data_IF_128309320622
#
_entry.id   IF_128309320622
#
_cell.length_a   1.000
_cell.length_b   1.000
_cell.length_c   1.000
_cell.angle_alpha   90.00
_cell.angle_beta   90.00
_cell.angle_gamma   90.00
#
_symmetry.space_group_name_H-M   'P 1'
#
loop_
_entity.id
_entity.type
_entity.pdbx_description
1 polymer ?
#
# COMPACT_ATOMS: atom_id res chain seq x y z
N UNK A 1 -16.80 7.79 14.73
CA UNK A 1 -15.12 9.04 14.85
C UNK A 1 -16.65 9.41 16.02
N UNK A 2 -15.76 9.54 17.44
CA UNK A 2 -16.38 10.13 18.28
C UNK A 2 -16.00 11.47 18.47
N UNK A 3 -16.96 12.34 18.41
CA UNK A 3 -16.89 13.83 18.20
C UNK A 3 -17.08 14.76 19.52
N UNK A 4 -17.07 13.82 20.85
CA UNK A 4 -17.47 14.19 21.77
C UNK A 4 -16.40 14.57 23.02
N UNK A 5 -15.30 14.06 22.56
CA UNK A 5 -13.71 14.63 23.66
C UNK A 5 -12.66 14.61 21.96
N UNK A 6 -12.28 15.48 22.85
CA UNK A 6 -10.91 15.87 21.60
C UNK A 6 -9.60 15.26 22.70
N UNK A 7 -8.24 14.93 22.13
CA UNK A 7 -7.19 13.79 22.17
C UNK A 7 -6.89 14.03 23.53
N UNK A 8 -7.05 14.77 24.19
CA UNK A 8 -6.79 14.75 25.92
C UNK A 8 -8.12 14.51 26.68
N UNK A 9 -9.04 14.10 26.02
CA UNK A 9 -10.37 13.75 26.85
C UNK A 9 -10.86 14.87 27.28
N UNK A 10 -10.98 15.91 27.16
CA UNK A 10 -11.63 17.40 27.11
C UNK A 10 -12.83 17.68 26.09
N UNK A 11 -13.94 17.61 26.29
CA UNK A 11 -15.56 17.63 25.98
C UNK A 11 -14.90 18.86 24.57
N UNK A 12 -15.70 18.72 23.43
CA UNK A 12 -15.80 19.52 22.28
C UNK A 12 -17.00 20.51 22.91
N UNK A 13 -16.28 21.99 22.28
CA UNK A 13 -17.25 22.79 23.06
C UNK A 13 -18.64 22.94 22.24
N UNK A 14 -19.65 23.26 23.23
CA UNK A 14 -20.92 23.42 22.77
C UNK A 14 -21.27 25.06 22.78
N UNK A 15 -22.42 25.21 22.49
CA UNK A 15 -23.32 26.95 22.07
C UNK A 15 -23.34 27.23 23.67
N UNK A 16 -23.03 26.19 24.81
CA UNK A 16 -22.95 26.73 26.05
C UNK A 16 -22.30 27.89 25.89
N UNK A 17 -22.31 29.16 26.71
CA UNK A 17 -21.70 30.35 26.91
C UNK A 17 -20.38 30.31 27.18
N UNK A 18 -20.22 29.57 28.72
CA UNK A 18 -18.96 29.18 29.55
C UNK A 18 -18.07 28.53 28.30
N UNK A 19 -18.53 27.39 27.19
CA UNK A 19 -17.73 26.87 26.26
C UNK A 19 -17.39 27.48 25.07
N UNK A 20 -18.18 28.53 24.65
CA UNK A 20 -17.87 29.19 23.51
C UNK A 20 -17.94 30.65 23.58
N UNK A 21 -16.53 31.01 24.17
CA UNK A 21 -16.24 32.91 24.87
C UNK A 21 -16.35 33.66 23.61
N UNK A 22 -16.18 34.66 23.95
CA UNK A 22 -15.44 35.87 23.16
C UNK A 22 -14.06 35.52 22.50
N UNK A 23 -13.80 36.23 21.56
CA UNK A 23 -12.49 36.10 21.26
C UNK A 23 -11.78 36.96 20.36
N UNK A 24 -12.10 38.94 20.80
CA UNK A 24 -11.94 39.57 20.38
C UNK A 24 -11.34 40.24 19.13
N UNK A 25 -9.82 40.16 19.85
CA UNK A 25 -8.64 39.86 19.00
C UNK A 25 -9.01 39.05 17.46
N UNK A 26 -9.60 38.17 17.47
CA UNK A 26 -9.85 37.51 16.39
C UNK A 26 -11.44 37.85 15.47
N UNK A 27 -12.24 39.38 16.23
CA UNK A 27 -13.38 39.30 15.79
C UNK A 27 -14.46 38.31 15.81
N UNK A 28 -14.40 37.85 16.72
CA UNK A 28 -15.04 36.49 16.96
C UNK A 28 -16.24 36.68 18.35
N UNK A 29 -17.29 36.41 17.85
CA UNK A 29 -17.87 36.84 19.05
C UNK A 29 -18.78 35.14 19.31
N UNK A 30 -18.68 34.57 20.33
CA UNK A 30 -19.02 33.24 21.09
C UNK A 30 -20.31 33.54 21.07
N UNK A 31 -21.21 31.97 21.63
CA UNK A 31 -22.45 32.05 22.13
C UNK A 31 -23.10 32.70 22.81
N UNK A 32 -22.53 33.62 24.00
CA UNK A 32 -23.12 34.11 24.74
C UNK A 32 -23.46 36.09 24.13
N UNK A 33 -23.18 35.90 23.26
CA UNK A 33 -23.51 37.13 22.50
C UNK A 33 -25.06 36.70 21.85
N UNK A 34 -25.82 35.86 22.04
CA UNK A 34 -26.91 35.22 21.24
C UNK A 34 -27.64 35.15 22.40
N UNK A 35 -29.07 35.99 21.94
CA UNK A 35 -29.97 36.13 22.93
C UNK A 35 -31.13 35.20 22.65
N UNK A 36 -32.33 34.73 23.58
CA UNK A 36 -33.61 34.84 23.01
C UNK A 36 -34.32 34.38 21.70
N UNK A 37 -33.98 35.95 20.99
CA UNK A 37 -34.46 36.15 20.07
C UNK A 37 -33.67 35.66 18.75
N UNK A 38 -33.06 35.16 18.95
CA UNK A 38 -31.66 34.65 17.97
C UNK A 38 -30.99 33.74 17.95
N UNK A 39 -31.10 32.74 19.05
CA UNK A 39 -30.57 31.43 19.18
C UNK A 39 -31.51 30.32 18.69
N UNK A 40 -30.61 29.20 18.09
CA UNK A 40 -31.62 28.19 17.27
C UNK A 40 -32.50 26.88 18.70
N UNK A 41 -31.58 27.05 19.68
CA UNK A 41 -32.38 26.13 20.59
C UNK A 41 -32.33 27.03 22.33
N UNK A 42 -33.19 27.05 22.82
CA UNK A 42 -32.82 27.29 24.31
C UNK A 42 -32.14 26.24 25.20
N UNK A 43 -31.90 24.88 24.85
CA UNK A 43 -30.94 23.93 25.24
C UNK A 43 -29.59 24.32 24.39
N UNK A 44 -29.02 25.25 24.97
CA UNK A 44 -28.02 25.55 24.36
C UNK A 44 -26.79 24.52 24.27
N UNK A 45 -26.48 23.48 25.35
CA UNK A 45 -25.56 22.32 25.04
C UNK A 45 -26.04 21.49 23.87
N UNK A 46 -27.13 21.17 23.26
CA UNK A 46 -27.58 20.28 22.70
C UNK A 46 -26.65 20.13 20.90
N UNK A 47 -25.89 21.75 20.77
CA UNK A 47 -25.03 22.00 19.48
C UNK A 47 -23.85 22.30 19.53
N UNK A 48 -22.96 22.10 19.01
CA UNK A 48 -21.22 22.25 18.93
C UNK A 48 -21.28 23.73 18.52
N UNK A 49 -20.39 24.11 18.96
CA UNK A 49 -19.98 25.84 18.57
C UNK A 49 -19.42 25.90 17.33
N UNK A 50 -19.60 27.39 16.80
CA UNK A 50 -18.69 27.67 16.02
C UNK A 50 -17.50 27.78 15.39
N UNK A 51 -16.71 27.56 16.87
CA UNK A 51 -15.39 27.35 17.22
C UNK A 51 -15.18 25.91 16.82
N UNK A 52 -15.83 24.76 17.98
CA UNK A 52 -15.78 23.73 17.16
C UNK A 52 -15.74 23.23 16.11
N UNK A 53 -16.73 23.52 15.17
CA UNK A 53 -17.25 23.28 14.04
C UNK A 53 -15.99 23.93 12.89
N UNK A 54 -15.47 24.59 13.15
CA UNK A 54 -14.01 25.18 12.74
C UNK A 54 -13.19 24.13 12.62
N UNK A 55 -12.73 24.22 13.67
CA UNK A 55 -11.60 23.16 14.33
C UNK A 55 -11.41 21.60 14.34
N UNK A 56 -12.08 21.17 15.50
CA UNK A 56 -11.73 19.85 15.74
C UNK A 56 -12.74 18.97 15.11
N UNK A 57 -13.68 19.52 14.72
CA UNK A 57 -14.88 18.76 14.09
C UNK A 57 -14.19 17.73 12.54
N UNK A 58 -14.45 19.48 12.18
CA UNK A 58 -13.69 18.77 10.22
C UNK A 58 -12.28 18.18 10.58
N UNK A 59 -11.24 18.56 11.55
CA UNK A 59 -9.69 17.98 11.90
C UNK A 59 -10.25 16.78 11.99
N UNK A 60 -11.09 16.16 12.38
CA UNK A 60 -11.63 14.77 13.31
C UNK A 60 -12.21 13.89 11.86
N UNK A 61 -13.64 14.63 11.15
CA UNK A 61 -13.40 14.03 10.06
C UNK A 61 -13.00 14.12 8.76
N UNK A 62 -11.74 14.92 8.49
CA UNK A 62 -10.80 14.59 7.04
C UNK A 62 -10.23 13.64 7.65
N UNK A 63 -9.46 13.28 9.20
CA UNK A 63 -8.51 12.39 9.53
C UNK A 63 -9.31 11.04 9.48
N UNK A 64 -10.68 10.91 9.83
CA UNK A 64 -11.78 9.63 9.51
C UNK A 64 -12.06 9.25 8.16
N UNK A 65 -12.03 10.58 7.37
CA UNK A 65 -11.91 10.37 5.74
C UNK A 65 -10.63 9.74 5.37
N UNK A 66 -9.07 10.21 5.81
CA UNK A 66 -8.31 10.11 4.70
C UNK A 66 -7.96 8.26 5.37
N UNK A 67 -8.37 8.32 6.67
CA UNK A 67 -7.95 7.06 7.26
C UNK A 67 -9.03 6.05 6.89
N UNK A 68 -10.79 6.14 6.32
CA UNK A 68 -10.92 5.08 5.18
C UNK A 68 -10.90 5.14 4.20
N UNK A 69 -11.20 6.55 3.40
CA UNK A 69 -10.88 6.57 2.17
C UNK A 69 -9.48 6.35 1.42
N UNK A 70 -8.46 6.19 2.05
CA UNK A 70 -7.21 6.21 2.16
C UNK A 70 -7.03 7.74 1.16
N UNK A 71 -5.23 7.77 1.12
CA UNK A 71 -5.32 8.91 0.52
C UNK A 71 -5.05 9.05 -1.12
N UNK A 72 -6.07 8.82 -1.47
CA UNK A 72 -6.55 8.40 -3.37
C UNK A 72 -5.88 9.86 -3.72
N UNK A 73 -5.75 10.04 -5.01
CA UNK A 73 -5.22 10.82 -6.49
C UNK A 73 -6.11 11.72 -6.45
N UNK A 74 -7.28 11.52 -6.45
CA UNK A 74 -8.51 12.34 -6.34
C UNK A 74 -8.55 12.92 -5.15
N UNK A 75 -8.61 12.71 -3.71
CA UNK A 75 -8.17 13.72 -3.07
C UNK A 75 -7.56 14.28 -2.68
N UNK A 76 -6.24 14.08 -2.61
CA UNK A 76 -5.38 14.76 -2.88
C UNK A 76 -5.15 16.08 -3.76
N UNK A 77 -5.59 15.72 -5.29
CA UNK A 77 -5.91 16.51 -6.08
C UNK A 77 -6.63 17.42 -6.14
N UNK A 78 -7.79 17.46 -5.09
CA UNK A 78 -9.20 17.83 -4.48
C UNK A 78 -10.00 18.09 -5.76
N UNK A 79 -10.30 16.81 -6.55
CA UNK A 79 -11.08 16.31 -7.77
C UNK A 79 -12.51 15.40 -7.51
N UNK A 80 -13.12 16.40 -7.18
CA UNK A 80 -14.56 15.96 -6.88
C UNK A 80 -14.55 14.06 -7.52
N UNK A 81 -14.83 13.07 -6.81
CA UNK A 81 -15.44 12.00 -7.76
C UNK A 81 -16.72 12.45 -8.23
N UNK A 82 -17.12 11.61 -9.78
CA UNK A 82 -17.50 12.04 -10.52
C UNK A 82 -19.28 11.25 -9.89
N UNK A 83 -19.88 11.94 -9.02
CA UNK A 83 -21.29 11.20 -8.63
C UNK A 83 -21.96 11.53 -9.77
N UNK A 84 -22.39 10.72 -10.44
CA UNK A 84 -23.56 10.49 -12.16
C UNK A 84 -24.97 10.31 -11.40
N UNK A 85 -25.44 11.40 -11.44
CA UNK A 85 -27.05 11.38 -11.61
C UNK A 85 -27.24 10.39 -12.92
N UNK A 86 -28.19 9.83 -12.62
CA UNK A 86 -29.09 8.56 -13.83
C UNK A 86 -29.64 9.57 -14.75
N UNK A 87 -29.22 9.31 -16.59
CA UNK A 87 -29.77 9.33 -17.34
C UNK A 87 -30.44 10.49 -17.93
N UNK A 88 -29.94 10.71 -18.89
CA UNK A 88 -29.90 11.83 -20.23
C UNK A 88 -29.34 12.11 -21.69
N UNK A 89 -29.33 11.28 -22.58
CA UNK A 89 -27.89 11.56 -23.91
C UNK A 89 -27.98 12.93 -24.52
N UNK A 90 -26.81 12.79 -25.03
CA UNK A 90 -26.51 13.26 -26.51
C UNK A 90 -24.63 13.51 -26.91
N UNK A 91 -24.26 11.93 -27.30
CA UNK A 91 -22.63 12.00 -27.65
C UNK A 91 -22.32 13.21 -28.62
N UNK A 92 -20.88 13.58 -28.70
CA UNK A 92 -19.98 12.68 -28.73
C UNK A 92 -18.10 13.06 -28.24
N UNK A 93 -17.97 11.84 -27.69
CA UNK A 93 -16.16 11.72 -27.53
C UNK A 93 -15.99 10.74 -26.90
N UNK A 94 -15.14 9.46 -27.12
CA UNK A 94 -14.77 9.05 -26.57
C UNK A 94 -14.10 8.83 -25.45
N UNK A 95 -14.09 7.85 -24.85
CA UNK A 95 -13.47 7.29 -23.46
C UNK A 95 -12.34 8.45 -23.27
N UNK A 96 -11.70 9.57 -22.07
CA UNK A 96 -11.20 9.95 -21.65
C UNK A 96 -10.00 8.83 -21.26
N UNK A 97 -9.46 7.53 -21.08
CA UNK A 97 -8.54 7.20 -20.32
C UNK A 97 -8.88 7.56 -18.93
N UNK A 98 -9.47 6.74 -17.98
CA UNK A 98 -8.74 7.18 -16.55
C UNK A 98 -7.58 6.97 -16.16
N UNK A 99 -7.07 8.39 -15.89
CA UNK A 99 -5.44 8.35 -15.59
C UNK A 99 -5.00 7.54 -14.35
N UNK A 100 -5.78 6.64 -13.86
CA UNK A 100 -5.49 6.22 -12.43
C UNK A 100 -4.21 5.20 -11.95
N UNK A 101 -3.35 5.92 -11.35
CA UNK A 101 -2.76 4.35 -11.36
C UNK A 101 -2.95 3.05 -10.68
N UNK A 102 -2.82 2.53 -11.42
CA UNK A 102 -2.88 1.32 -10.48
C UNK A 102 -2.93 0.45 -9.18
N UNK A 103 -3.47 0.51 -8.68
CA UNK A 103 -2.90 -0.13 -7.27
C UNK A 103 -3.18 -1.93 -6.94
N UNK A 104 -2.26 -2.64 -6.46
CA UNK A 104 -2.63 -3.45 -5.98
C UNK A 104 -2.16 -3.74 -4.11
N UNK A 105 -2.38 -3.82 -3.48
CA UNK A 105 -2.17 -3.79 -1.67
C UNK A 105 -2.58 -5.15 -0.74
N UNK A 106 -1.86 -5.50 0.28
CA UNK A 106 -1.87 -6.09 1.01
C UNK A 106 -2.11 -5.48 2.27
N UNK A 107 -3.20 -4.86 3.05
CA UNK A 107 -2.94 -4.05 4.16
C UNK A 107 -4.18 -4.63 5.50
N UNK A 108 -3.03 -5.28 6.40
CA UNK A 108 -3.99 -5.17 7.94
C UNK A 108 -5.46 -4.53 8.05
N UNK A 109 -5.06 -3.00 8.04
CA UNK A 109 -6.21 -1.76 8.01
C UNK A 109 -7.80 -2.13 6.85
N UNK A 110 -7.54 -2.52 5.81
CA UNK A 110 -8.42 -3.48 4.79
C UNK A 110 -8.59 -4.63 5.24
N UNK A 111 -8.39 -4.94 6.17
CA UNK A 111 -9.27 -6.45 6.99
C UNK A 111 -8.81 -7.63 6.13
N UNK A 112 -9.04 -8.46 6.05
CA UNK A 112 -8.63 -9.95 5.71
C UNK A 112 -8.39 -9.79 4.66
N UNK A 113 -6.82 -10.95 3.80
CA UNK A 113 -6.81 -10.94 2.48
C UNK A 113 -7.12 -11.41 1.66
N UNK A 114 -8.61 -12.40 1.61
CA UNK A 114 -8.99 -12.92 0.90
C UNK A 114 -10.18 -11.42 0.38
N UNK A 115 -10.60 -11.05 1.58
CA UNK A 115 -11.40 -9.66 0.76
C UNK A 115 -10.98 -8.69 -0.11
N UNK A 116 -9.35 -8.98 0.67
CA UNK A 116 -8.40 -7.65 -0.20
C UNK A 116 -7.95 -8.50 -1.70
N UNK A 117 -8.85 -9.54 -2.40
CA UNK A 117 -8.60 -10.44 -3.71
C UNK A 117 -7.28 -11.24 -3.59
N UNK A 118 -6.78 -11.70 -2.62
CA UNK A 118 -5.47 -12.79 -2.36
C UNK A 118 -5.61 -13.93 -1.86
N UNK A 119 -5.26 -14.69 -2.74
CA UNK A 119 -5.63 -15.97 -2.55
C UNK A 119 -4.20 -17.39 -2.10
N UNK A 120 -4.31 -17.95 -1.13
CA UNK A 120 -3.19 -18.70 -0.40
C UNK A 120 -3.25 -19.91 -0.24
N UNK A 121 -2.46 -20.40 -0.84
CA UNK A 121 -2.39 -22.03 -1.51
C UNK A 121 -1.23 -22.34 -0.59
N UNK A 122 -1.39 -23.43 -0.23
CA UNK A 122 -0.31 -24.88 0.24
C UNK A 122 0.11 -24.09 1.91
N UNK A 123 -0.64 -23.13 2.41
CA UNK A 123 0.01 -22.13 3.96
C UNK A 123 -1.26 -22.07 4.38
N UNK A 124 -0.93 -20.61 5.14
CA UNK A 124 -2.42 -20.09 6.10
C UNK A 124 -1.75 -18.87 6.08
N UNK A 125 -3.00 -17.59 6.22
CA UNK A 125 -2.90 -16.45 6.31
C UNK A 125 -3.79 -16.02 7.60
N UNK A 126 -3.33 -15.56 8.38
CA UNK A 126 -3.81 -14.88 9.48
C UNK A 126 -3.85 -13.09 9.69
N UNK A 127 -4.82 -12.70 10.09
CA UNK A 127 -4.36 -11.19 10.30
C UNK A 127 -4.83 -11.00 11.85
N UNK A 128 -3.16 -10.53 12.83
CA UNK A 128 -3.29 -10.79 13.70
C UNK A 128 -2.66 -9.05 14.45
N UNK A 129 -2.65 -8.54 15.52
CA UNK A 129 -2.12 -7.16 15.69
C UNK A 129 -1.57 -6.40 14.72
N UNK A 130 -2.59 -6.24 13.79
CA UNK A 130 -2.29 -4.86 12.89
C UNK A 130 -1.04 -6.03 11.64
N UNK A 131 -0.95 -6.87 11.81
CA UNK A 131 -0.62 -7.71 11.02
C UNK A 131 -0.41 -9.06 10.24
N UNK A 132 0.09 -9.29 9.06
CA UNK A 132 -0.48 -10.58 8.52
C UNK A 132 0.84 -11.79 8.97
N UNK A 133 0.29 -12.68 9.47
CA UNK A 133 1.04 -13.73 9.72
C UNK A 133 1.07 -15.10 8.87
N UNK A 134 1.84 -15.58 7.92
CA UNK A 134 2.13 -16.78 7.12
C UNK A 134 2.50 -17.66 7.25
N UNK A 135 1.88 -19.17 7.65
CA UNK A 135 2.42 -20.15 8.28
C UNK A 135 2.53 -20.84 6.86
N UNK A 136 3.86 -21.91 7.21
CA UNK A 136 4.09 -22.76 6.47
C UNK A 136 3.25 -24.41 6.42
N UNK A 137 3.16 -24.84 5.76
CA UNK A 137 2.71 -26.13 5.51
C UNK A 137 3.96 -27.43 5.37
N UNK A 138 3.91 -28.34 6.33
CA UNK A 138 4.81 -28.89 6.13
C UNK A 138 5.50 -29.61 4.61
N UNK A 139 6.37 -29.42 4.44
CA UNK A 139 6.98 -30.23 3.08
C UNK A 139 6.32 -29.37 1.98
N UNK A 140 5.81 -27.85 2.24
CA UNK A 140 5.11 -27.63 1.10
C UNK A 140 5.61 -26.06 0.38
N UNK A 141 5.90 -25.53 -0.35
CA UNK A 141 5.97 -24.34 -0.74
C UNK A 141 4.81 -23.45 -0.74
N UNK A 142 4.46 -22.28 0.13
CA UNK A 142 3.04 -21.68 -0.43
C UNK A 142 3.30 -20.33 -0.62
N UNK A 143 2.37 -20.03 -1.42
CA UNK A 143 1.90 -19.18 -2.66
C UNK A 143 0.72 -17.89 -1.79
N UNK A 144 0.62 -17.02 -1.88
CA UNK A 144 -0.06 -15.89 -1.61
C UNK A 144 -0.50 -15.19 -3.27
N UNK A 145 -1.28 -15.28 -3.84
CA UNK A 145 -1.80 -14.58 -4.78
C UNK A 145 -2.68 -13.73 -5.26
N UNK A 146 -2.20 -12.75 -5.79
CA UNK A 146 -3.39 -11.31 -6.38
C UNK A 146 -3.05 -11.39 -8.09
N UNK A 147 -4.12 -11.38 -8.61
CA UNK A 147 -3.95 -11.04 -9.90
C UNK A 147 -3.74 -9.44 -10.44
N UNK A 148 -3.10 -9.65 -11.65
CA UNK A 148 -2.19 -8.48 -12.24
C UNK A 148 -2.88 -8.10 -13.56
N UNK A 149 -3.81 -7.29 -13.55
CA UNK A 149 -3.90 -6.92 -14.95
C UNK A 149 -2.87 -5.77 -15.92
N UNK A 150 -3.17 -6.15 -16.97
CA UNK A 150 -1.39 -5.76 -17.40
C UNK A 150 -0.09 -4.98 -17.04
N UNK A 151 0.17 -6.61 -16.43
CA UNK A 151 1.61 -6.31 -15.94
C UNK A 151 2.77 -6.13 -16.61
N UNK A 152 3.09 -6.10 -17.95
CA UNK A 152 3.82 -5.57 -18.74
C UNK A 152 3.83 -4.45 -18.65
N UNK A 153 3.00 -3.48 -18.47
CA UNK A 153 2.94 -1.98 -18.41
C UNK A 153 3.79 -1.30 -17.38
N UNK A 154 4.54 -2.00 -16.03
CA UNK A 154 5.12 -1.76 -15.66
C UNK A 154 7.05 -1.44 -16.23
N UNK A 155 7.00 -1.70 -17.79
CA UNK A 155 8.13 -1.57 -18.26
C UNK A 155 7.63 0.29 -18.86
N UNK A 156 6.41 -0.03 -19.69
CA UNK A 156 6.50 1.39 -20.38
C UNK A 156 6.11 2.91 -19.52
N UNK A 157 5.30 2.39 -18.20
CA UNK A 157 4.85 3.46 -17.28
C UNK A 157 5.61 3.46 -16.02
N UNK A 158 6.35 2.92 -15.65
CA UNK A 158 7.10 2.65 -14.46
C UNK A 158 5.84 2.03 -13.32
N UNK A 159 6.95 2.15 -12.31
CA UNK A 159 6.04 2.16 -10.68
C UNK A 159 6.98 1.90 -9.71
N UNK A 160 5.70 1.28 -8.91
CA UNK A 160 6.73 1.21 -7.45
C UNK A 160 6.39 -0.28 -6.92
N UNK A 161 7.00 -1.15 -6.52
CA UNK A 161 6.35 -2.24 -5.03
C UNK A 161 6.92 -1.61 -3.93
N UNK A 162 6.40 -1.27 -2.69
CA UNK A 162 6.60 -1.31 -1.36
C UNK A 162 5.99 -2.54 -0.72
N UNK A 163 6.94 -3.45 0.45
CA UNK A 163 6.96 -4.17 1.25
C UNK A 163 7.52 -3.94 2.53
N UNK A 164 7.29 -3.76 3.77
CA UNK A 164 6.83 -4.15 4.89
C UNK A 164 6.70 -5.18 5.53
N UNK A 165 7.87 -5.85 5.75
CA UNK A 165 8.26 -7.32 6.51
C UNK A 165 8.78 -7.40 7.70
N UNK A 166 8.52 -8.59 8.41
CA UNK A 166 9.87 -8.86 9.12
C UNK A 166 10.14 -11.09 9.04
N UNK A 167 11.00 -11.21 9.10
CA UNK A 167 11.23 -12.56 9.12
C UNK A 167 11.37 -13.41 10.57
N UNK A 168 10.70 -14.31 10.85
CA UNK A 168 10.96 -14.86 12.15
C UNK A 168 12.07 -16.15 12.19
N UNK A 169 12.55 -16.61 13.33
CA UNK A 169 13.00 -17.92 13.55
C UNK A 169 14.64 -17.64 13.99
N UNK A 170 15.19 -18.48 14.30
CA UNK A 170 16.72 -18.43 14.35
C UNK A 170 17.61 -18.44 12.69
N UNK A 171 18.66 -17.67 13.35
CA UNK A 171 19.71 -17.15 12.16
C UNK A 171 19.68 -18.74 11.47
N UNK A 172 19.91 -19.00 10.69
CA UNK A 172 20.67 -20.04 10.19
C UNK A 172 20.86 -20.06 8.36
N UNK A 173 22.06 -20.22 7.94
CA UNK A 173 22.62 -19.65 6.88
C UNK A 173 22.21 -20.23 5.53
N UNK A 174 21.98 -19.50 4.54
CA UNK A 174 21.14 -20.20 3.48
C UNK A 174 19.99 -20.29 3.49
N UNK A 175 19.14 -20.55 4.62
CA UNK A 175 17.63 -20.22 4.56
C UNK A 175 16.81 -19.30 4.11
N UNK A 176 16.00 -19.37 3.38
CA UNK A 176 15.35 -18.54 2.61
C UNK A 176 13.97 -17.93 3.23
N UNK A 177 13.40 -16.47 2.93
CA UNK A 177 12.55 -15.72 3.75
C UNK A 177 11.32 -15.15 2.55
N UNK A 178 11.13 -14.33 2.48
CA UNK A 178 10.04 -13.32 1.44
C UNK A 178 10.32 -13.81 0.80
N UNK A 179 9.88 -14.35 -0.43
CA UNK A 179 10.14 -14.08 -2.06
C UNK A 179 8.77 -13.48 -2.84
N UNK A 180 9.18 -12.51 -3.58
CA UNK A 180 8.05 -11.62 -4.47
C UNK A 180 8.31 -12.27 -6.24
N UNK A 181 7.42 -12.14 -6.84
CA UNK A 181 7.51 -12.74 -8.05
C UNK A 181 6.17 -12.31 -8.27
N UNK A 182 6.59 -11.64 -10.25
CA UNK A 182 5.70 -11.27 -11.34
C UNK A 182 5.98 -11.36 -12.26
N UNK A 183 5.18 -12.11 -13.20
CA UNK A 183 5.92 -12.53 -14.90
C UNK A 183 4.87 -12.54 -15.73
N UNK A 184 4.77 -12.27 -17.11
CA UNK A 184 3.78 -12.02 -18.10
C UNK A 184 4.02 -12.69 -18.92
N UNK A 185 3.22 -13.60 -20.12
CA UNK A 185 3.34 -13.58 -21.39
C UNK A 185 2.96 -12.84 -22.30
N UNK A 186 2.94 -11.53 -21.98
CA UNK A 186 2.61 -10.31 -22.59
C UNK A 186 3.99 -10.40 -23.30
N UNK A 187 4.18 -9.66 -24.72
CA UNK A 187 5.52 -9.41 -25.72
C UNK A 187 6.44 -7.79 -24.61
N UNK A 188 7.42 -8.04 -24.90
CA UNK A 188 8.32 -7.04 -24.30
C UNK A 188 7.66 -5.81 -25.31
N UNK A 189 7.56 -4.65 -24.71
CA UNK A 189 7.42 -3.21 -25.37
C UNK A 189 8.34 -3.10 -26.29
N UNK A 190 7.98 -2.13 -27.35
CA UNK A 190 9.00 -1.73 -28.16
C UNK A 190 9.89 -0.97 -27.44
N UNK A 191 10.91 -0.88 -28.19
CA UNK A 191 12.25 -0.24 -27.45
C UNK A 191 12.51 -0.45 -26.31
N UNK A 192 12.37 -1.12 -24.92
CA UNK A 192 12.35 -1.94 -24.24
C UNK A 192 13.39 -3.22 -24.29
N UNK A 193 14.43 -2.80 -24.20
CA UNK A 193 15.38 -3.64 -24.21
C UNK A 193 15.68 -5.18 -22.89
N UNK A 194 15.37 -6.12 -23.05
CA UNK A 194 15.40 -7.16 -21.99
C UNK A 194 16.22 -8.34 -22.60
N UNK A 195 16.83 -8.80 -21.60
CA UNK A 195 18.38 -9.91 -21.56
C UNK A 195 17.37 -11.20 -21.13
N UNK A 196 17.41 -12.32 -21.43
CA UNK A 196 17.50 -13.99 -21.13
C UNK A 196 16.26 -14.32 -22.38
N UNK A 197 15.94 -15.69 -21.75
CA UNK A 197 15.09 -16.45 -22.67
C UNK A 197 13.55 -16.27 -21.46
N UNK A 198 12.48 -17.00 -22.51
CA UNK A 198 11.10 -17.37 -21.82
C UNK A 198 10.26 -16.21 -21.43
N UNK A 199 9.77 -16.21 -21.00
CA UNK A 199 8.34 -14.74 -20.75
C UNK A 199 9.31 -13.79 -19.60
N UNK A 200 8.56 -12.44 -19.90
CA UNK A 200 9.02 -11.22 -18.81
C UNK A 200 8.98 -11.48 -17.72
N UNK A 201 9.98 -11.95 -16.89
CA UNK A 201 9.71 -11.89 -15.31
C UNK A 201 10.36 -10.11 -14.61
N UNK A 202 8.80 -9.57 -14.42
CA UNK A 202 8.99 -8.06 -13.85
C UNK A 202 9.65 -8.14 -12.21
N UNK A 203 9.11 -9.16 -11.77
CA UNK A 203 9.89 -9.45 -10.24
C UNK A 203 10.16 -11.28 -10.34
N UNK A 204 11.64 -10.91 -9.59
CA UNK A 204 11.86 -12.66 -9.17
C UNK A 204 12.33 -12.67 -7.92
N UNK A 205 12.40 -11.59 -7.08
CA UNK A 205 13.29 -11.37 -5.56
C UNK A 205 12.87 -12.21 -4.65
N UNK A 206 14.06 -12.84 -3.74
CA UNK A 206 14.32 -13.31 -2.57
C UNK A 206 14.52 -13.09 -1.33
N UNK A 207 14.59 -12.59 -0.43
CA UNK A 207 15.36 -12.70 0.41
C UNK A 207 15.71 -13.95 1.19
N UNK A 208 17.87 -13.70 1.34
CA UNK A 208 18.06 -15.61 2.13
C UNK A 208 18.93 -14.53 2.94
N UNK A 209 19.41 -15.43 4.01
CA UNK A 209 20.20 -15.28 5.13
C UNK A 209 21.45 -16.16 4.54
N UNK A 210 22.35 -14.91 4.37
CA UNK A 210 24.22 -15.41 4.39
C UNK A 210 25.05 -14.50 5.40
N UNK A 211 26.04 -15.54 5.73
CA UNK A 211 27.33 -14.63 6.46
C UNK A 211 26.23 -13.25 7.98
N UNK A 212 25.13 -14.05 8.62
CA UNK A 212 24.74 -13.32 9.12
C UNK A 212 23.54 -12.16 9.16
N UNK A 213 23.40 -11.89 7.58
CA UNK A 213 22.90 -10.54 7.39
C UNK A 213 21.37 -11.21 6.30
N UNK A 214 20.54 -10.45 6.27
CA UNK A 214 19.55 -10.65 5.01
C UNK A 214 19.80 -9.83 4.17
N UNK A 215 19.81 -10.85 2.78
CA UNK A 215 19.90 -10.22 1.33
C UNK A 215 19.12 -10.52 0.55
N UNK A 216 19.03 -9.18 -0.32
CA UNK A 216 17.83 -9.18 -1.74
C UNK A 216 18.86 -10.11 -2.72
N UNK A 217 18.00 -10.56 -3.25
CA UNK A 217 19.13 -12.07 -3.94
C UNK A 217 17.72 -11.99 -5.31
N UNK A 218 18.16 -12.06 -6.79
CA UNK A 218 17.37 -12.18 -7.60
C UNK A 218 17.60 -13.73 -7.74
N UNK A 219 16.53 -14.15 -8.41
CA UNK A 219 16.20 -15.80 -8.51
C UNK A 219 16.31 -15.58 -9.88
N UNK A 220 16.75 -16.59 -10.47
CA UNK A 220 17.36 -16.75 -11.95
C UNK A 220 17.67 -18.11 -12.28
N UNK A 221 17.23 -18.68 -13.57
CA UNK A 221 17.47 -19.98 -14.07
C UNK A 221 18.76 -20.63 -14.26
N UNK A 222 19.51 -19.44 -14.71
CA UNK A 222 20.64 -19.08 -14.58
C UNK A 222 21.78 -18.91 -13.66
N UNK A 223 21.15 -19.17 -12.48
CA UNK A 223 21.87 -18.73 -11.65
C UNK A 223 21.44 -17.71 -10.66
N UNK A 224 21.20 -17.55 -9.18
CA UNK A 224 21.08 -16.60 -8.59
C UNK A 224 21.89 -15.39 -8.03
N UNK A 225 21.63 -14.19 -8.14
CA UNK A 225 22.43 -13.06 -8.08
C UNK A 225 22.22 -12.20 -6.98
N UNK A 226 22.83 -11.67 -6.38
CA UNK A 226 22.91 -10.36 -5.08
C UNK A 226 22.92 -9.30 -5.65
N UNK A 227 21.19 -8.59 -5.26
CA UNK A 227 21.13 -7.67 -5.40
C UNK A 227 21.65 -6.33 -4.54
N UNK A 228 21.37 -6.78 -3.22
CA UNK A 228 21.74 -6.10 -1.83
C UNK A 228 21.72 -6.58 -0.30
N UNK A 229 21.55 -5.61 0.27
CA UNK A 229 21.61 -6.11 1.69
C UNK A 229 20.73 -5.15 2.54
N UNK A 230 20.42 -6.07 3.48
CA UNK A 230 18.84 -5.20 4.41
C UNK A 230 19.52 -4.84 5.68
N UNK A 231 21.31 -5.64 5.91
CA UNK A 231 21.27 -5.57 7.20
C UNK A 231 22.02 -7.08 7.92
N UNK A 232 21.96 -7.04 9.80
CA UNK A 232 22.19 -7.99 10.39
C UNK A 232 20.59 -8.88 10.65
N UNK A 233 20.59 -10.07 10.60
CA UNK A 233 19.54 -10.96 10.90
C UNK A 233 18.84 -10.41 12.66
N UNK A 234 17.99 -10.05 12.37
CA UNK A 234 17.87 -9.83 14.14
C UNK A 234 15.87 -10.00 14.02
N UNK A 235 15.10 -10.47 13.63
CA UNK A 235 13.76 -10.47 13.38
C UNK A 235 13.34 -8.79 13.29
N UNK A 236 13.95 -7.94 12.98
CA UNK A 236 13.41 -6.53 12.54
C UNK A 236 12.61 -6.46 11.89
N UNK A 237 11.78 -5.47 11.69
CA UNK A 237 11.48 -5.15 10.59
C UNK A 237 12.10 -4.60 9.47
N UNK A 238 11.92 -5.20 8.21
CA UNK A 238 12.58 -4.57 6.67
C UNK A 238 11.75 -3.78 6.09
N UNK A 239 12.08 -3.17 5.39
CA UNK A 239 11.37 -2.00 4.05
C UNK A 239 12.34 -2.76 2.98
N UNK A 240 11.69 -3.06 1.85
CA UNK A 240 12.07 -3.10 0.41
C UNK A 240 11.33 -2.37 -0.40
N UNK A 241 11.52 -1.32 -1.25
CA UNK A 241 11.35 -0.42 -2.25
C UNK A 241 11.88 -0.86 -3.58
N UNK A 242 11.20 -1.34 -4.67
CA UNK A 242 11.47 -1.35 -6.39
C UNK A 242 10.86 -0.96 -6.82
N UNK A 243 12.00 0.45 -7.27
CA UNK A 243 11.08 1.64 -8.09
C UNK A 243 11.54 1.25 -9.81
N UNK A 244 10.72 1.40 -10.60
CA UNK A 244 10.71 0.69 -11.89
C UNK A 244 10.92 1.94 -12.71
N UNK A 245 11.86 2.17 -13.85
CA UNK A 245 11.91 3.68 -14.43
C UNK A 245 10.94 2.71 -15.83
N UNK A 246 9.82 3.66 -16.13
CA UNK A 246 9.18 3.65 -17.32
C UNK A 246 10.41 3.82 -18.92
N UNK A 247 9.66 3.44 -18.98
CA UNK A 247 10.32 3.09 -20.51
C UNK A 247 11.53 2.42 -20.59
N UNK A 248 12.00 1.30 -19.88
CA UNK A 248 13.12 0.13 -19.88
C UNK A 248 12.57 -0.91 -18.56
N UNK A 249 13.77 -1.45 -18.81
CA UNK A 249 13.81 -3.00 -17.82
C UNK A 249 14.82 -2.53 -16.81
N UNK A 250 14.85 -1.40 -16.24
CA UNK A 250 15.71 -1.29 -15.28
C UNK A 250 15.15 -0.78 -13.69
N UNK A 251 15.23 -1.71 -12.95
CA UNK A 251 14.62 -1.37 -11.53
C UNK A 251 15.21 -0.68 -10.52
N UNK A 252 15.55 0.18 -9.63
CA UNK A 252 16.10 0.41 -8.62
C UNK A 252 15.55 0.13 -6.95
N UNK A 253 16.33 -1.10 -6.13
CA UNK A 253 16.15 -1.01 -4.96
C UNK A 253 16.27 -0.36 -3.88
N UNK A 254 15.34 -0.21 -2.80
CA UNK A 254 15.97 0.17 -1.85
C UNK A 254 15.36 -0.28 -0.47
N UNK A 255 16.73 -0.91 0.29
CA UNK A 255 16.71 -1.73 1.65
C UNK A 255 16.92 -0.54 3.01
N UNK A 256 15.68 -0.46 3.63
CA UNK A 256 15.86 0.26 4.71
C UNK A 256 15.99 1.43 4.15
N UNK A 257 14.97 1.86 2.91
CA UNK A 257 15.41 3.54 2.72
C UNK A 257 16.57 3.79 2.33
N UNK A 258 17.94 2.50 2.27
CA UNK A 258 19.21 3.20 1.47
C UNK A 258 19.09 2.55 -0.01
N UNK A 259 19.13 3.49 -1.06
CA UNK A 259 19.07 2.79 -2.49
C UNK A 259 20.14 2.30 -2.43
N UNK A 260 20.09 0.36 -3.38
CA UNK A 260 21.28 0.24 -4.28
C UNK A 260 21.02 0.21 -5.40
N UNK A 261 22.25 -0.13 -6.02
CA UNK A 261 22.43 -0.03 -7.40
C UNK A 261 21.36 -0.36 -8.57
N UNK A 262 21.15 -0.12 -9.05
CA UNK A 262 20.09 -0.41 -10.54
C UNK A 262 20.52 -1.88 -10.93
N UNK A 263 19.22 -2.46 -11.20
CA UNK A 263 19.52 -3.62 -11.92
C UNK A 263 18.88 -3.91 -13.09
N UNK A 264 18.72 -5.11 -14.29
CA UNK A 264 17.82 -5.66 -15.15
C UNK A 264 16.37 -6.41 -14.61
N UNK A 265 15.63 -5.87 -15.20
CA UNK A 265 14.64 -7.39 -14.82
C UNK A 265 14.93 -8.09 -16.44
N UNK A 266 14.37 -9.37 -16.48
CA UNK A 266 15.34 -10.25 -17.72
C UNK A 266 13.73 -11.40 -17.92
N UNK A 267 13.99 -11.95 -19.16
CA UNK A 267 12.80 -12.62 -19.57
C UNK A 267 13.62 -14.54 -18.97
N UNK A 268 12.96 -15.24 -18.40
CA UNK A 268 13.09 -16.28 -17.67
C UNK A 268 12.07 -17.51 -17.96
N UNK A 269 12.38 -18.59 -17.62
CA UNK A 269 11.59 -19.92 -17.77
C UNK A 269 11.18 -20.33 -16.10
N UNK A 270 11.16 -19.80 -15.18
CA UNK A 270 10.49 -20.03 -14.02
C UNK A 270 9.08 -20.04 -14.12
N UNK A 271 8.66 -21.13 -13.31
CA UNK A 271 6.96 -21.07 -13.62
C UNK A 271 6.55 -20.68 -11.94
N UNK A 272 5.83 -19.98 -11.78
CA UNK A 272 5.20 -19.68 -10.82
C UNK A 272 3.65 -19.13 -11.30
N UNK A 273 3.01 -18.18 -10.39
CA UNK A 273 2.02 -17.44 -10.74
C UNK A 273 1.72 -16.46 -11.84
N UNK A 274 1.27 -16.84 -13.23
CA UNK A 274 1.33 -16.05 -14.62
C UNK A 274 0.19 -14.77 -14.26
N UNK A 275 0.96 -14.13 -14.93
CA UNK A 275 -0.21 -12.39 -14.35
C UNK A 275 -0.72 -12.44 -13.01
N UNK A 276 -0.18 -12.74 -12.17
CA UNK A 276 -0.40 -12.31 -10.64
C UNK A 276 1.20 -12.13 -9.67
N UNK A 277 0.67 -11.27 -9.20
CA UNK A 277 1.95 -11.35 -8.18
C UNK A 277 1.31 -11.96 -6.71
N UNK A 278 2.98 -12.88 -6.91
CA UNK A 278 2.97 -13.86 -6.01
C UNK A 278 4.41 -13.67 -4.91
N UNK A 279 3.36 -13.88 -3.72
CA UNK A 279 4.51 -14.19 -2.50
C UNK A 279 4.62 -15.94 -2.30
N UNK A 280 5.68 -16.04 -1.63
CA UNK A 280 6.10 -17.21 -1.89
C UNK A 280 7.26 -17.49 -0.29
N UNK A 281 7.62 -18.44 -0.65
CA UNK A 281 9.08 -18.64 0.70
C UNK A 281 9.61 -19.27 -0.11
N UNK A 282 9.80 -19.39 -1.27
CA UNK A 282 10.82 -20.09 -2.22
C UNK A 282 10.67 -21.71 -2.56
N UNK A 283 10.54 -22.46 -1.27
CA UNK A 283 11.12 -23.51 -0.86
C UNK A 283 10.52 -24.96 -0.22
N UNK A 284 10.16 -26.01 -0.08
CA UNK A 284 9.26 -26.98 0.30
C UNK A 284 10.20 -27.01 1.56
N UNK A 285 11.58 -26.78 1.76
CA UNK A 285 12.37 -26.94 2.97
C UNK A 285 11.89 -25.83 3.62
N UNK A 286 12.76 -26.15 4.83
CA UNK A 286 12.43 -25.04 6.14
C UNK A 286 12.84 -23.31 5.59
N UNK A 287 12.07 -22.78 6.01
CA UNK A 287 12.18 -21.32 5.18
C UNK A 287 11.52 -20.37 6.92
N UNK A 288 12.38 -19.04 6.89
CA UNK A 288 12.01 -18.15 7.66
C UNK A 288 10.37 -18.02 7.94
N UNK A 289 9.60 -17.94 9.27
CA UNK A 289 8.14 -17.52 9.28
C UNK A 289 8.41 -16.13 8.46
N UNK A 290 7.14 -15.94 7.76
CA UNK A 290 6.93 -14.09 7.30
C UNK A 290 5.99 -13.87 7.90
N UNK A 291 6.11 -12.48 8.00
CA UNK A 291 5.10 -11.26 8.63
C UNK A 291 5.09 -10.12 7.70
N UNK A 292 4.32 -9.28 7.63
CA UNK A 292 3.99 -8.55 6.42
C UNK A 292 2.46 -7.14 7.04
N UNK A 293 3.20 -6.35 7.34
CA UNK A 293 2.62 -5.16 7.75
C UNK A 293 1.45 -4.22 6.80
N UNK A 294 3.21 -4.38 5.11
CA UNK A 294 2.19 -3.87 3.95
C UNK A 294 2.79 -4.36 2.92
N UNK A 295 2.13 -4.48 2.07
CA UNK A 295 2.47 -4.48 0.78
C UNK A 295 1.69 -3.62 -0.40
N UNK A 296 2.31 -2.50 -0.72
CA UNK A 296 1.58 -2.26 -2.20
C UNK A 296 2.49 -2.66 -3.33
N UNK A 297 1.87 -2.39 -4.86
CA UNK A 297 2.25 -2.67 -5.86
C UNK A 297 1.52 -1.45 -6.93
N UNK A 298 2.22 -0.25 -7.00
CA UNK A 298 1.62 0.58 -7.91
C UNK A 298 2.38 1.06 -9.58
N UNK A 299 1.30 0.46 -10.24
CA UNK A 299 1.76 1.23 -11.67
C UNK A 299 1.45 2.16 -12.39
N UNK A 300 2.28 3.16 -12.88
CA UNK A 300 1.70 4.53 -13.14
C UNK A 300 0.77 4.13 -14.17
N UNK A 301 0.36 5.61 -13.97
CA UNK A 301 -0.75 6.18 -15.27
C UNK A 301 0.20 6.30 -16.61
N UNK A 302 -0.36 6.05 -17.41
CA UNK A 302 0.44 6.30 -19.07
C UNK A 302 0.89 7.79 -18.92
N UNK A 303 1.67 8.07 -19.38
CA UNK A 303 2.53 9.42 -19.91
C UNK A 303 1.26 10.17 -20.82
N UNK A 304 0.51 11.02 -20.25
CA UNK A 304 -0.01 12.07 -21.12
C UNK A 304 0.37 12.68 -22.55
#
# INVERSE_FOLDING_TARGET
>A
MPFMTDGNGVNTATNAPAEDPDIPVSGYYGAASRTNGNQVSSNRPTHFSSWARRSIIPDRLATAILNAAGRTSAFISGKAPEIKPSSGGNTPSGPFADTSVRTISLLPAAGEAAAQGWSIKDGGIQLSDGVFKITKQSNKTWSLTHPVDDAITLLTQGGRLTCKFRLSGALTNYQFGLGIYLYTDAPVPDGVAMTGTGNPFLMSYFTQTTDGRVNLMHHRKAGNTKLGEFGDYGNDWQTLELVFTAGSATVTPKLNGVAGPAFQVIKDSLTLGLNALTLTDVTKNAAYGVEIESLMLEINAPAA
#
